data_IF_314993613471
#
_entry.id   IF_314993613471
#
_cell.length_a   1.000
_cell.length_b   1.000
_cell.length_c   1.000
_cell.angle_alpha   90.00
_cell.angle_beta   90.00
_cell.angle_gamma   90.00
#
_symmetry.space_group_name_H-M   'P 1'
#
loop_
_entity.id
_entity.type
_entity.pdbx_description
1 polymer ?
#
# COMPACT_ATOMS: atom_id res chain seq x y z
N UNK A 1 1.84 -8.13 -0.22
CA UNK A 1 2.39 -7.24 -0.79
C UNK A 1 3.93 -8.37 -1.12
N UNK A 2 5.00 -7.86 -2.59
CA UNK A 2 6.06 -8.08 -2.70
C UNK A 2 7.48 -7.36 -2.37
N UNK A 3 7.77 -8.55 -1.69
CA UNK A 3 9.81 -7.33 -2.05
C UNK A 3 10.23 -8.02 -3.49
N UNK A 4 10.65 -6.58 -3.90
CA UNK A 4 11.42 -6.45 -5.77
C UNK A 4 11.08 -7.80 -6.24
N UNK A 5 11.58 -8.88 -6.32
CA UNK A 5 12.07 -10.08 -6.92
C UNK A 5 10.92 -11.20 -7.09
N UNK A 6 10.35 -11.27 -5.76
CA UNK A 6 8.62 -12.05 -5.77
C UNK A 6 7.80 -11.80 -7.07
N UNK A 7 7.89 -10.29 -7.16
CA UNK A 7 6.75 -9.70 -8.28
C UNK A 7 7.09 -10.99 -9.44
N UNK A 8 8.55 -10.93 -9.71
CA UNK A 8 8.62 -11.64 -11.07
C UNK A 8 9.75 -12.87 -11.14
N UNK A 9 9.44 -13.68 -10.16
CA UNK A 9 9.76 -15.07 -9.99
C UNK A 9 9.07 -15.88 -11.12
N UNK A 10 9.88 -16.89 -11.68
CA UNK A 10 9.47 -17.62 -13.15
C UNK A 10 8.56 -18.52 -12.39
N UNK A 11 8.36 -19.03 -11.22
CA UNK A 11 7.01 -19.92 -10.60
C UNK A 11 6.08 -19.32 -10.55
N UNK A 12 5.46 -17.89 -11.17
CA UNK A 12 4.41 -16.83 -10.40
C UNK A 12 3.65 -16.69 -12.23
N UNK A 13 3.52 -17.36 -12.85
CA UNK A 13 3.02 -17.30 -14.50
C UNK A 13 1.72 -16.49 -14.56
N UNK A 14 0.62 -16.37 -13.34
CA UNK A 14 -0.99 -15.96 -13.26
C UNK A 14 -0.60 -14.91 -12.56
N UNK A 15 0.22 -13.80 -12.30
CA UNK A 15 0.36 -12.05 -12.32
C UNK A 15 -0.50 -12.27 -10.65
N UNK A 16 -0.86 -11.41 -10.32
CA UNK A 16 -1.40 -11.32 -8.44
C UNK A 16 -3.18 -10.79 -8.59
N UNK A 17 -3.86 -10.86 -9.46
CA UNK A 17 -5.26 -10.82 -9.26
C UNK A 17 -5.25 -11.72 -8.36
N UNK A 18 -6.54 -11.79 -7.34
CA UNK A 18 -7.26 -12.35 -6.79
C UNK A 18 -8.66 -11.99 -6.34
N UNK A 19 -9.48 -12.71 -6.52
CA UNK A 19 -11.41 -12.76 -6.36
C UNK A 19 -11.42 -13.45 -5.01
N UNK A 20 -12.22 -12.16 -4.27
CA UNK A 20 -12.68 -12.58 -2.99
C UNK A 20 -14.47 -12.54 -2.92
N UNK A 21 -15.05 -13.88 -2.46
CA UNK A 21 -16.49 -13.54 -2.47
C UNK A 21 -16.86 -14.69 -1.24
N UNK A 22 -17.80 -13.87 -0.05
CA UNK A 22 -18.15 -15.06 0.74
C UNK A 22 -17.12 -15.83 1.46
N UNK A 23 -16.06 -14.82 2.01
CA UNK A 23 -14.85 -15.30 2.56
C UNK A 23 -14.04 -16.75 2.04
N UNK A 24 -14.35 -16.64 0.75
CA UNK A 24 -13.55 -17.59 -0.57
C UNK A 24 -12.84 -16.82 -1.53
N UNK A 25 -11.35 -17.42 -1.49
CA UNK A 25 -10.22 -17.03 -2.24
C UNK A 25 -11.01 -17.94 -3.92
N UNK A 26 -10.54 -16.90 -4.68
CA UNK A 26 -10.86 -17.30 -6.05
C UNK A 26 -9.87 -16.82 -7.18
N UNK A 27 -10.10 -17.32 -8.32
CA UNK A 27 -8.67 -16.37 -8.92
C UNK A 27 -9.50 -16.30 -10.90
N UNK A 28 -10.86 -16.29 -10.43
CA UNK A 28 -11.62 -15.57 -12.49
C UNK A 28 -12.63 -14.20 -11.36
N UNK A 29 -12.13 -13.32 -12.46
CA UNK A 29 -13.05 -12.16 -12.23
C UNK A 29 -14.42 -11.97 -12.56
N UNK A 30 -14.54 -13.06 -13.49
CA UNK A 30 -15.73 -12.98 -14.42
C UNK A 30 -17.04 -13.83 -13.63
N UNK A 31 -16.88 -14.74 -12.48
CA UNK A 31 -17.50 -15.50 -11.73
C UNK A 31 -18.43 -15.01 -10.79
N UNK A 32 -18.55 -13.69 -10.58
CA UNK A 32 -19.57 -13.26 -10.04
C UNK A 32 -19.25 -11.68 -9.91
N UNK A 33 -19.32 -10.94 -11.00
CA UNK A 33 -19.91 -9.69 -11.46
C UNK A 33 -20.11 -8.90 -10.57
N UNK A 34 -19.57 -7.53 -10.06
CA UNK A 34 -20.82 -7.13 -9.30
C UNK A 34 -20.95 -7.54 -7.58
N UNK A 35 -20.84 -8.85 -7.32
CA UNK A 35 -20.51 -9.42 -5.93
C UNK A 35 -19.26 -9.72 -5.22
N UNK A 36 -18.02 -9.98 -6.11
CA UNK A 36 -17.01 -10.25 -5.57
C UNK A 36 -16.03 -9.09 -5.55
N UNK A 37 -15.16 -9.43 -4.63
CA UNK A 37 -13.80 -8.66 -4.36
C UNK A 37 -12.79 -8.62 -6.08
N UNK A 38 -12.28 -7.47 -6.17
CA UNK A 38 -11.15 -8.14 -6.66
C UNK A 38 -9.89 -7.24 -6.12
N UNK A 39 -8.68 -7.98 -5.86
CA UNK A 39 -7.53 -7.70 -5.20
C UNK A 39 -6.47 -7.92 -5.93
N UNK A 40 -5.48 -7.14 -5.45
CA UNK A 40 -4.24 -7.81 -6.15
C UNK A 40 -3.07 -7.15 -4.97
N UNK A 41 -1.52 -8.12 -5.27
CA UNK A 41 -1.09 -6.98 -4.11
C UNK A 41 0.01 -6.42 -4.57
N UNK A 42 0.32 -5.50 -3.28
CA UNK A 42 0.54 -4.33 -3.50
C UNK A 42 2.16 -4.38 -4.17
N UNK A 43 2.37 -3.32 -5.00
CA UNK A 43 3.94 -3.22 -5.23
C UNK A 43 4.22 -2.25 -4.20
N UNK A 44 5.14 -2.72 -3.15
CA UNK A 44 6.16 -1.53 -2.23
C UNK A 44 6.64 -0.93 -2.84
N UNK A 45 7.50 -1.49 -3.91
CA UNK A 45 9.08 -0.72 -4.66
C UNK A 45 8.45 0.31 -5.26
N UNK A 46 7.58 -0.34 -6.04
CA UNK A 46 7.11 1.16 -7.14
C UNK A 46 6.21 2.20 -6.13
N UNK A 47 5.86 1.63 -4.79
CA UNK A 47 4.94 2.62 -3.70
C UNK A 47 6.36 3.83 -3.38
N UNK A 48 7.12 2.79 -2.70
CA UNK A 48 8.66 3.68 -2.30
C UNK A 48 9.31 4.44 -2.85
N UNK A 49 9.76 3.87 -4.55
CA UNK A 49 10.11 4.91 -5.84
C UNK A 49 9.47 6.05 -5.42
N UNK A 50 7.55 5.66 -5.98
CA UNK A 50 6.73 7.39 -6.08
C UNK A 50 7.16 7.89 -4.93
N UNK A 51 7.22 7.45 -3.74
CA UNK A 51 6.64 8.59 -2.65
C UNK A 51 8.34 9.50 -2.43
N UNK A 52 9.42 8.94 -2.64
CA UNK A 52 11.00 9.34 -2.73
C UNK A 52 10.55 10.28 -3.97
N UNK A 53 10.31 10.26 -5.19
CA UNK A 53 10.10 11.31 -5.92
C UNK A 53 9.12 12.48 -5.66
N UNK A 54 8.19 12.08 -4.48
CA UNK A 54 7.23 13.30 -3.65
C UNK A 54 7.71 13.68 -2.73
N UNK A 55 9.43 13.73 -2.80
CA UNK A 55 9.85 14.04 -1.38
C UNK A 55 9.84 13.24 -0.03
N UNK A 56 9.03 12.60 0.32
CA UNK A 56 9.03 11.47 1.18
C UNK A 56 10.32 10.41 1.34
N UNK A 57 10.83 10.54 2.39
CA UNK A 57 11.72 9.82 3.45
C UNK A 57 10.99 8.29 3.59
N UNK A 58 11.95 7.29 2.99
CA UNK A 58 11.18 5.88 4.04
C UNK A 58 12.15 5.46 4.81
N UNK A 59 11.02 4.86 5.97
CA UNK A 59 11.61 4.47 7.33
C UNK A 59 12.12 3.05 7.07
N UNK A 60 11.44 2.65 6.69
CA UNK A 60 11.82 0.92 5.96
C UNK A 60 10.81 0.19 5.77
N UNK A 61 10.65 -1.02 5.88
CA UNK A 61 9.36 -1.78 5.69
C UNK A 61 9.74 -2.78 6.53
N UNK A 62 8.53 -3.88 7.24
CA UNK A 62 7.97 -4.28 8.17
C UNK A 62 7.22 -5.36 7.91
N UNK A 63 7.12 -6.59 8.38
CA UNK A 63 5.86 -7.37 8.34
C UNK A 63 4.89 -6.29 9.57
N UNK A 64 3.80 -6.52 9.08
CA UNK A 64 2.62 -6.58 10.39
C UNK A 64 2.77 -6.57 11.68
N UNK A 65 2.95 -8.29 11.62
CA UNK A 65 3.81 -8.67 13.16
C UNK A 65 4.56 -8.31 14.01
N UNK A 66 5.40 -7.18 13.35
CA UNK A 66 6.66 -6.46 13.68
C UNK A 66 6.53 -5.45 14.18
N UNK A 67 5.13 -4.60 12.74
CA UNK A 67 4.94 -3.24 13.43
C UNK A 67 4.37 -3.30 14.87
N UNK A 68 2.85 -4.24 14.58
CA UNK A 68 2.05 -4.30 15.62
C UNK A 68 2.82 -4.34 17.25
N UNK A 69 4.13 -5.23 16.92
CA UNK A 69 4.65 -5.51 17.93
C UNK A 69 5.29 -4.21 18.71
N UNK A 70 5.43 -3.60 18.07
CA UNK A 70 7.01 -2.08 18.09
C UNK A 70 5.82 -0.85 18.77
N UNK A 71 4.55 -1.13 18.06
CA UNK A 71 3.26 -0.71 18.09
C UNK A 71 2.97 -0.59 20.26
N UNK A 72 2.78 -2.19 20.22
CA UNK A 72 2.61 -2.26 21.77
C UNK A 72 3.53 -2.37 22.86
N UNK A 73 4.92 -2.35 22.57
CA UNK A 73 6.06 -2.11 23.46
C UNK A 73 5.61 -0.60 23.76
N UNK A 74 5.52 0.10 22.35
CA UNK A 74 5.22 1.67 22.35
C UNK A 74 4.00 2.13 23.55
N UNK A 75 2.99 1.20 23.05
CA UNK A 75 1.64 1.57 24.50
C UNK A 75 1.85 1.36 26.06
N UNK A 76 2.66 0.19 26.11
CA UNK A 76 3.10 -0.57 27.31
C UNK A 76 4.09 0.83 28.02
N UNK A 77 5.12 1.49 27.83
CA UNK A 77 6.13 2.20 27.89
C UNK A 77 4.96 3.47 28.12
N UNK A 78 3.82 3.79 27.75
CA UNK A 78 3.13 4.73 28.47
C UNK A 78 2.59 4.25 29.75
N UNK A 79 2.07 3.54 30.37
CA UNK A 79 1.72 2.72 30.97
C UNK A 79 0.28 2.13 31.04
N UNK A 80 -0.12 2.46 29.37
CA UNK A 80 -1.44 1.92 29.60
C UNK A 80 -1.61 0.38 28.87
N UNK A 81 -2.41 -0.48 29.70
CA UNK A 81 -2.78 -1.31 29.35
C UNK A 81 -3.61 -2.76 28.29
N UNK A 82 -3.57 -3.01 27.95
CA UNK A 82 -4.75 -3.70 26.93
C UNK A 82 -5.95 -5.01 28.03
N UNK A 83 -6.71 -4.59 27.36
CA UNK A 83 -8.05 -5.23 28.25
C UNK A 83 -7.61 -6.82 27.82
N UNK A 84 -8.90 -7.83 27.93
CA UNK A 84 -8.72 -9.15 27.51
C UNK A 84 -9.18 -9.54 26.00
N UNK A 85 -10.56 -8.21 25.40
CA UNK A 85 -10.63 -8.36 24.10
C UNK A 85 -9.48 -8.01 23.45
N UNK A 86 -9.02 -7.01 23.58
CA UNK A 86 -8.24 -5.76 22.89
C UNK A 86 -7.09 -6.62 22.61
N UNK A 87 -6.34 -7.73 23.89
CA UNK A 87 -5.49 -9.00 23.92
C UNK A 87 -5.51 -9.86 22.36
N UNK A 88 -7.16 -10.12 22.50
CA UNK A 88 -7.64 -11.21 21.97
C UNK A 88 -7.60 -10.90 20.64
N UNK A 89 -8.02 -9.73 19.86
CA UNK A 89 -7.57 -9.12 18.85
C UNK A 89 -6.66 -8.87 18.14
N UNK A 90 -5.50 -7.96 19.11
CA UNK A 90 -4.40 -8.43 19.21
C UNK A 90 -3.35 -10.15 18.80
N UNK A 91 -3.99 -10.86 19.40
CA UNK A 91 -3.67 -11.97 18.79
C UNK A 91 -3.66 -12.43 17.46
N UNK A 92 -4.57 -12.16 16.78
CA UNK A 92 -5.70 -12.39 15.64
C UNK A 92 -4.85 -11.93 14.35
N UNK A 93 -4.74 -10.30 15.11
CA UNK A 93 -3.85 -9.68 13.97
C UNK A 93 -2.66 -10.23 13.61
N UNK A 94 -1.90 -10.68 14.76
CA UNK A 94 -0.66 -11.10 14.92
C UNK A 94 0.29 -12.72 14.52
N UNK A 95 -1.03 -13.35 14.60
CA UNK A 95 -0.88 -15.13 14.06
C UNK A 95 -0.62 -15.29 12.94
N UNK A 96 0.86 -15.69 12.60
CA UNK A 96 1.23 -16.44 11.53
C UNK A 96 0.26 -16.72 10.38
N UNK A 97 -0.64 -17.40 10.49
CA UNK A 97 -1.73 -18.51 9.95
C UNK A 97 -3.06 -17.71 9.35
N UNK A 98 -2.91 -16.35 9.97
CA UNK A 98 -4.04 -15.25 9.27
C UNK A 98 -3.57 -14.17 8.68
N UNK A 99 -2.76 -13.15 9.36
CA UNK A 99 -2.77 -11.79 9.08
C UNK A 99 -1.55 -11.36 9.21
N UNK A 100 -0.35 -12.37 10.29
CA UNK A 100 0.35 -11.92 10.69
C UNK A 100 1.67 -11.47 9.12
N UNK A 101 1.53 -12.93 8.54
CA UNK A 101 2.74 -12.68 7.42
C UNK A 101 2.22 -12.57 5.90
N UNK A 102 0.97 -12.28 5.80
CA UNK A 102 0.54 -11.68 4.40
C UNK A 102 0.33 -10.09 4.60
N UNK A 103 0.56 -9.55 5.37
CA UNK A 103 0.42 -7.97 5.32
C UNK A 103 2.16 -7.15 5.62
N UNK A 104 2.63 -6.49 4.82
CA UNK A 104 3.45 -5.62 4.90
C UNK A 104 3.27 -3.90 5.28
N UNK A 105 3.82 -3.55 5.91
CA UNK A 105 4.05 -1.59 6.85
C UNK A 105 5.31 -1.52 6.07
N UNK A 106 4.83 -0.47 4.79
CA UNK A 106 5.68 0.71 4.41
C UNK A 106 5.85 1.74 5.13
N UNK A 107 6.35 2.50 5.32
CA UNK A 107 6.44 3.62 6.31
C UNK A 107 7.38 4.61 5.77
N UNK A 108 6.67 5.83 5.24
CA UNK A 108 7.10 6.94 4.86
C UNK A 108 6.97 8.36 5.31
N UNK A 109 7.26 9.30 5.90
CA UNK A 109 7.32 10.08 6.28
C UNK A 109 7.95 11.55 5.31
N UNK A 110 6.67 12.40 5.25
CA UNK A 110 7.07 14.34 4.69
C UNK A 110 7.89 14.59 6.07
N UNK A 111 9.48 15.72 5.97
CA UNK A 111 9.61 16.30 7.14
C UNK A 111 8.45 17.59 6.92
N UNK A 112 8.44 17.81 8.31
CA UNK A 112 7.46 18.88 8.48
C UNK A 112 8.47 20.62 8.12
N UNK A 113 8.02 20.99 6.71
CA UNK A 113 8.49 22.19 6.21
C UNK A 113 8.37 23.22 7.32
N UNK A 114 9.65 24.04 7.62
CA UNK A 114 9.78 24.73 8.49
C UNK A 114 9.24 26.03 8.12
N UNK A 115 8.40 26.21 6.72
CA UNK A 115 8.23 27.35 5.97
C UNK A 115 6.90 26.80 5.42
N UNK A 116 5.72 27.89 5.81
CA UNK A 116 4.52 27.51 5.19
C UNK A 116 4.62 28.02 3.18
N UNK A 117 5.22 27.73 2.43
CA UNK A 117 4.59 27.87 1.25
C UNK A 117 4.77 26.26 0.66
N UNK A 118 3.42 26.46 0.06
CA UNK A 118 3.00 25.53 -0.43
C UNK A 118 2.27 25.90 -2.28
N UNK A 119 2.85 25.20 -3.27
CA UNK A 119 3.00 23.81 -3.49
C UNK A 119 3.55 23.69 -4.84
N UNK A 120 4.74 23.00 -4.54
CA UNK A 120 5.50 22.35 -5.97
C UNK A 120 4.51 21.09 -6.53
N UNK A 121 3.97 21.50 -7.48
CA UNK A 121 4.08 20.83 -9.21
C UNK A 121 3.12 22.31 -9.90
N UNK A 122 3.78 22.86 -10.83
CA UNK A 122 3.13 23.20 -11.96
C UNK A 122 2.01 21.88 -12.67
N UNK A 123 0.85 22.21 -12.75
CA UNK A 123 -0.15 21.21 -12.88
C UNK A 123 0.54 21.65 -14.51
N UNK A 124 1.15 20.54 -15.52
CA UNK A 124 1.53 20.96 -16.92
C UNK A 124 0.03 21.97 -17.22
N UNK A 125 0.37 22.81 -17.85
CA UNK A 125 -0.85 23.61 -18.55
C UNK A 125 -1.35 22.57 -19.74
N UNK A 126 -3.02 22.80 -19.42
CA UNK A 126 -3.43 21.71 -20.82
C UNK A 126 -3.16 22.72 -22.18
N UNK A 127 -1.88 22.27 -22.58
CA UNK A 127 -1.76 22.58 -24.00
C UNK A 127 -2.14 22.04 -24.91
N UNK A 128 -3.02 22.17 -25.17
CA UNK A 128 -4.12 21.87 -26.47
C UNK A 128 -3.68 22.97 -27.17
N UNK A 129 -2.41 23.13 -28.45
CA UNK A 129 -2.64 23.98 -29.37
C UNK A 129 -3.56 23.55 -30.39
N UNK A 130 -4.57 25.09 -30.14
CA UNK A 130 -5.29 25.16 -31.75
C UNK A 130 -4.14 25.40 -32.48
N UNK A 131 -4.09 24.26 -33.09
CA UNK A 131 -3.75 24.53 -35.15
C UNK A 131 -4.38 25.29 -35.76
N UNK A 132 -4.62 26.43 -35.93
CA UNK A 132 -4.94 27.33 -36.95
C UNK A 132 -3.60 27.30 -38.01
N UNK A 133 -3.29 26.48 -39.06
CA UNK A 133 -3.10 27.05 -40.45
C UNK A 133 -3.99 26.92 -41.54
N UNK A 134 -3.70 27.47 -42.41
CA UNK A 134 -3.71 28.65 -42.76
C UNK A 134 -4.17 29.20 -43.60
N UNK A 135 -4.84 30.09 -44.28
CA UNK A 135 -5.41 30.67 -45.42
C UNK A 135 -4.43 30.23 -46.40
N UNK A 136 -4.59 29.56 -47.79
CA UNK A 136 -4.05 29.97 -48.97
C UNK A 136 -5.17 29.26 -50.12
N UNK A 137 -5.35 29.80 -51.00
CA UNK A 137 -6.72 29.53 -51.47
C UNK A 137 -7.57 30.63 -51.78
#
# INVERSE_FOLDING_TARGET
GFKDLEKFSPSRTQGTLRTYSQHRLGDDPFEAIGQQDLTAHVDFPALERQGRQQGLKTHGWKSQEAFMHQCLESLLKTGQTLDAHECNHFKTLMHPEHFGHRFQVLIQQRGMRSDGSTPIHPRKSDHWENGQSGQNG
#
